data_IF_517085481382
#
_entry.id   IF_517085481382
#
_cell.length_a   1.000
_cell.length_b   1.000
_cell.length_c   1.000
_cell.angle_alpha   90.00
_cell.angle_beta   90.00
_cell.angle_gamma   90.00
#
_symmetry.space_group_name_H-M   'P 1'
#
loop_
_entity.id
_entity.type
_entity.pdbx_description
1 polymer ?
#
# COMPACT_ATOMS: atom_id res chain seq x y z
N UNK A 1 16.52 28.46 -3.53
CA UNK A 1 15.54 29.20 -3.89
C UNK A 1 14.86 29.97 -3.06
N UNK A 2 14.55 30.85 -2.59
CA UNK A 2 13.71 31.80 -1.66
C UNK A 2 12.50 31.02 -1.12
N UNK A 3 12.00 30.81 -0.15
CA UNK A 3 10.79 30.17 0.51
C UNK A 3 9.85 30.85 -0.08
N UNK A 4 9.42 32.55 -0.10
CA UNK A 4 8.61 33.29 -0.94
C UNK A 4 8.24 33.23 -2.16
N UNK A 5 9.18 33.03 -3.24
CA UNK A 5 9.20 32.65 -4.50
C UNK A 5 8.09 31.50 -5.06
N UNK A 6 8.30 30.59 -4.43
CA UNK A 6 7.31 29.05 -3.90
C UNK A 6 6.23 29.28 -3.55
N UNK A 7 6.16 30.03 -2.50
CA UNK A 7 4.04 30.46 -2.04
C UNK A 7 3.73 31.43 -2.90
N UNK A 8 4.00 32.08 -4.00
CA UNK A 8 4.09 33.17 -5.13
C UNK A 8 3.49 32.20 -6.17
N UNK A 9 4.37 31.24 -6.65
CA UNK A 9 4.33 30.15 -7.36
C UNK A 9 3.22 29.74 -7.39
N UNK A 10 2.59 29.20 -6.01
CA UNK A 10 1.74 28.23 -5.48
C UNK A 10 0.01 29.13 -5.11
N UNK A 11 0.37 29.91 -5.10
CA UNK A 11 -1.18 31.13 -5.13
C UNK A 11 -1.55 31.41 -6.58
N UNK A 12 -0.77 31.24 -7.39
CA UNK A 12 -1.20 30.66 -8.96
C UNK A 12 -1.72 29.40 -9.08
N UNK A 13 -2.88 28.87 -9.57
CA UNK A 13 -3.35 27.77 -10.18
C UNK A 13 -2.86 27.16 -11.63
N UNK A 14 -2.32 28.41 -12.59
CA UNK A 14 -1.22 27.84 -13.48
C UNK A 14 -0.41 27.84 -13.40
N UNK A 15 0.44 28.21 -12.47
CA UNK A 15 2.04 28.37 -12.20
C UNK A 15 2.25 26.70 -11.37
N UNK A 16 1.33 26.57 -10.50
CA UNK A 16 1.42 25.88 -9.90
C UNK A 16 1.35 24.25 -10.61
N UNK A 17 0.47 24.48 -11.28
CA UNK A 17 0.28 23.24 -12.21
C UNK A 17 1.33 22.57 -13.03
N UNK A 18 2.26 23.43 -13.37
CA UNK A 18 2.93 23.48 -14.82
C UNK A 18 4.65 23.13 -13.51
N UNK A 19 4.22 23.11 -12.35
CA UNK A 19 5.36 22.80 -11.53
C UNK A 19 5.77 21.24 -11.60
N UNK A 20 7.18 20.56 -12.27
CA UNK A 20 7.32 19.27 -11.79
C UNK A 20 7.71 18.90 -10.35
N UNK A 21 7.19 18.05 -10.10
CA UNK A 21 6.97 17.46 -8.45
C UNK A 21 8.28 17.02 -8.42
N UNK A 22 8.88 17.37 -7.52
CA UNK A 22 10.66 16.58 -7.05
C UNK A 22 10.73 16.43 -5.53
N UNK A 23 11.25 15.20 -5.12
CA UNK A 23 10.82 14.83 -3.53
C UNK A 23 12.06 16.23 -2.55
N UNK A 24 12.70 16.84 -3.04
CA UNK A 24 13.27 18.21 -2.56
C UNK A 24 11.77 19.20 -2.64
N UNK A 25 10.97 19.14 -3.53
CA UNK A 25 10.06 20.27 -3.53
C UNK A 25 9.11 19.65 -2.39
N UNK A 26 8.40 18.57 -2.15
CA UNK A 26 7.89 17.52 -1.37
C UNK A 26 7.85 18.12 0.35
N UNK A 27 9.47 17.70 0.23
CA UNK A 27 10.63 17.39 1.37
C UNK A 27 9.81 19.41 2.02
N UNK A 28 10.27 20.16 1.14
CA UNK A 28 10.26 21.73 1.64
C UNK A 28 8.40 21.97 1.92
N UNK A 29 7.60 21.73 0.77
CA UNK A 29 6.10 21.87 1.25
C UNK A 29 5.39 21.17 2.66
N UNK A 30 5.95 19.99 2.79
CA UNK A 30 5.51 19.62 3.97
C UNK A 30 6.47 19.69 5.37
N UNK A 31 7.38 20.44 5.28
CA UNK A 31 8.35 21.43 6.19
C UNK A 31 7.38 22.73 6.33
N UNK A 32 6.97 23.32 5.25
CA UNK A 32 6.72 24.89 5.49
C UNK A 32 5.11 25.07 5.55
N UNK A 33 4.37 23.37 5.90
CA UNK A 33 3.35 23.46 6.26
C UNK A 33 2.22 24.29 6.64
N UNK A 34 2.73 24.56 7.75
CA UNK A 34 2.04 25.95 8.66
C UNK A 34 2.33 27.16 7.83
N UNK A 35 2.61 27.57 6.60
CA UNK A 35 2.60 28.72 6.33
C UNK A 35 1.68 28.67 4.95
N UNK A 36 1.22 27.62 4.27
CA UNK A 36 0.01 27.65 3.28
C UNK A 36 -1.32 27.55 3.88
N UNK A 37 -1.94 28.57 3.19
CA UNK A 37 -3.43 28.84 2.94
C UNK A 37 -3.79 28.74 2.00
N UNK A 38 -5.90 28.97 2.01
CA UNK A 38 -5.97 29.28 0.62
C UNK A 38 -5.85 27.91 -0.43
N UNK A 39 -5.78 29.04 -1.36
CA UNK A 39 -5.45 28.65 -2.87
C UNK A 39 -4.15 27.86 -2.95
N UNK A 40 -3.15 28.32 -2.16
CA UNK A 40 -1.57 27.97 -2.31
C UNK A 40 -1.40 26.59 -1.50
N UNK A 41 -2.23 26.31 -0.40
CA UNK A 41 -2.88 25.19 0.35
C UNK A 41 -2.84 23.97 -0.32
N UNK A 42 -4.13 24.49 -1.35
CA UNK A 42 -5.20 23.32 -2.43
C UNK A 42 -4.16 22.63 -3.25
N UNK A 43 -3.44 23.81 -4.01
CA UNK A 43 -2.06 23.74 -5.03
C UNK A 43 -1.00 22.60 -4.45
N UNK A 44 -0.59 22.91 -3.26
CA UNK A 44 0.68 22.27 -2.73
C UNK A 44 0.13 20.76 -2.45
N UNK A 45 -1.09 20.90 -1.99
CA UNK A 45 -2.11 19.31 -2.05
C UNK A 45 -1.34 18.41 -2.94
N UNK A 46 -2.18 19.39 -4.10
CA UNK A 46 -2.37 18.42 -5.31
C UNK A 46 -0.86 18.34 -5.90
N UNK A 47 -0.31 18.92 -5.90
CA UNK A 47 1.15 18.73 -6.06
C UNK A 47 1.68 17.61 -5.86
N UNK A 48 2.00 17.33 -4.43
CA UNK A 48 1.94 16.73 -3.63
C UNK A 48 1.35 14.93 -4.06
N UNK A 49 -0.03 14.78 -3.89
CA UNK A 49 -0.65 13.86 -4.26
C UNK A 49 -0.34 13.62 -5.82
N UNK A 50 -0.12 14.25 -6.91
CA UNK A 50 0.55 13.88 -8.15
C UNK A 50 1.84 12.77 -8.05
N UNK A 51 2.82 13.47 -7.08
CA UNK A 51 4.35 13.03 -6.73
C UNK A 51 3.98 11.20 -6.25
N UNK A 52 3.06 11.50 -5.34
CA UNK A 52 2.73 9.71 -4.81
C UNK A 52 1.69 9.36 -5.80
N UNK A 53 1.10 9.41 -6.80
CA UNK A 53 0.69 8.60 -8.19
C UNK A 53 1.57 8.46 -8.84
N UNK A 54 2.56 9.49 -9.13
CA UNK A 54 3.82 8.97 -10.38
C UNK A 54 4.37 8.13 -9.48
N UNK A 55 4.82 8.26 -8.24
CA UNK A 55 6.48 7.03 -7.93
C UNK A 55 5.31 5.74 -7.57
N UNK A 56 4.26 5.91 -6.88
CA UNK A 56 3.47 4.83 -6.94
C UNK A 56 2.86 4.04 -8.30
N UNK A 57 2.79 4.28 -9.69
CA UNK A 57 2.26 4.29 -10.54
C UNK A 57 3.71 3.25 -10.97
N UNK A 58 4.71 4.20 -11.34
CA UNK A 58 6.40 3.45 -10.91
C UNK A 58 6.45 2.05 -10.33
N UNK A 59 6.21 2.13 -9.22
CA UNK A 59 6.44 0.87 -8.11
C UNK A 59 5.33 0.02 -8.01
N UNK A 60 4.38 0.22 -8.83
CA UNK A 60 3.00 -0.94 -9.08
C UNK A 60 3.21 -1.40 -9.89
N UNK A 61 4.17 -1.09 -11.25
CA UNK A 61 4.55 -1.85 -13.00
C UNK A 61 5.91 -3.17 -12.04
N UNK A 62 6.73 -2.58 -10.59
CA UNK A 62 7.81 -3.33 -10.20
C UNK A 62 6.76 -4.53 -9.53
N UNK A 63 5.97 -4.21 -8.81
CA UNK A 63 5.45 -4.93 -7.32
C UNK A 63 4.83 -6.07 -8.34
N UNK A 64 3.95 -5.83 -9.54
CA UNK A 64 2.98 -6.58 -10.24
C UNK A 64 4.27 -7.84 -11.04
N UNK A 65 5.58 -7.48 -11.61
CA UNK A 65 5.92 -8.31 -12.25
C UNK A 65 6.87 -9.41 -10.87
N UNK A 66 6.53 -8.95 -9.82
CA UNK A 66 7.66 -9.48 -8.32
C UNK A 66 6.34 -10.74 -7.71
N UNK A 67 5.18 -9.89 -8.22
CA UNK A 67 4.08 -10.67 -7.23
C UNK A 67 3.08 -12.63 -8.17
N UNK A 68 4.43 -12.98 -8.37
CA UNK A 68 4.23 -14.51 -9.22
C UNK A 68 4.09 -15.70 -7.81
N UNK A 69 2.63 -15.00 -6.72
CA UNK A 69 2.98 -15.89 -5.78
C UNK A 69 2.46 -17.40 -6.10
N UNK A 70 2.74 -17.80 -5.06
CA UNK A 70 2.87 -19.57 -4.61
C UNK A 70 1.42 -20.70 -4.97
N UNK A 71 1.97 -21.45 -5.84
CA UNK A 71 0.42 -22.07 -6.42
C UNK A 71 -0.69 -22.48 -4.67
N UNK A 72 -1.85 -22.01 -5.07
CA UNK A 72 -3.05 -22.11 -4.05
C UNK A 72 -3.21 -23.73 -3.84
N UNK A 73 -2.88 -24.58 -3.46
CA UNK A 73 -3.24 -25.64 -3.27
C UNK A 73 -5.32 -25.44 -2.80
N UNK A 74 -5.40 -24.82 -1.35
CA UNK A 74 -6.93 -25.08 -0.71
C UNK A 74 -7.80 -24.54 -1.84
N UNK A 75 -7.23 -23.71 -2.90
CA UNK A 75 -8.31 -23.74 -4.23
C UNK A 75 -8.52 -24.75 -5.19
N UNK A 76 -9.62 -25.57 -5.02
CA UNK A 76 -9.64 -27.14 -5.94
C UNK A 76 -9.51 -26.21 -7.62
N UNK A 77 -8.45 -27.25 -8.32
CA UNK A 77 -8.49 -26.62 -9.97
C UNK A 77 -9.44 -26.68 -10.26
N UNK A 78 -9.58 -25.57 -11.15
CA UNK A 78 -10.89 -25.71 -12.44
C UNK A 78 -10.70 -26.52 -13.26
N UNK A 79 -11.84 -27.88 -13.25
CA UNK A 79 -12.52 -28.32 -14.29
C UNK A 79 -12.41 -28.09 -15.56
N UNK A 80 -11.45 -27.34 -16.57
CA UNK A 80 -11.29 -27.11 -17.67
C UNK A 80 -10.03 -28.02 -18.65
N UNK A 81 -10.50 -28.18 -19.86
CA UNK A 81 -9.44 -28.94 -20.52
C UNK A 81 -8.58 -28.09 -20.61
N UNK A 82 -8.24 -27.18 -20.39
CA UNK A 82 -6.88 -26.11 -20.21
C UNK A 82 -6.01 -26.76 -19.43
N UNK A 83 -6.72 -27.07 -18.33
CA UNK A 83 -5.97 -27.50 -16.92
C UNK A 83 -5.96 -28.94 -16.43
N UNK A 84 -6.49 -29.80 -17.68
CA UNK A 84 -6.51 -31.29 -17.44
C UNK A 84 -4.91 -31.36 -17.49
N UNK A 85 -4.52 -32.47 -16.26
CA UNK A 85 -3.42 -32.92 -16.56
C UNK A 85 -3.34 -34.63 -17.23
N UNK A 86 -3.08 -34.25 -18.63
CA UNK A 86 -3.26 -35.62 -19.15
C UNK A 86 -2.26 -36.50 -18.71
N UNK A 87 -0.95 -36.30 -18.69
CA UNK A 87 -0.12 -37.59 -18.06
C UNK A 87 -0.74 -38.04 -16.77
N UNK A 88 -0.71 -36.87 -15.58
CA UNK A 88 -1.18 -37.75 -14.33
C UNK A 88 -2.50 -38.30 -14.55
N UNK A 89 -3.47 -37.94 -15.16
CA UNK A 89 -4.49 -38.93 -15.43
C UNK A 89 -4.58 -40.15 -15.83
N UNK A 90 -3.64 -40.72 -17.05
CA UNK A 90 -3.09 -41.36 -17.99
C UNK A 90 -2.83 -42.30 -16.97
N UNK A 91 -1.21 -42.17 -16.06
CA UNK A 91 -0.77 -42.57 -15.01
C UNK A 91 -1.33 -43.08 -13.83
N UNK A 92 -2.22 -42.43 -13.45
CA UNK A 92 -3.30 -42.49 -12.49
C UNK A 92 -4.54 -43.84 -12.74
N UNK A 93 -4.61 -43.61 -13.88
CA UNK A 93 -5.82 -44.60 -14.31
C UNK A 93 -5.05 -45.68 -14.67
N UNK A 94 -4.06 -46.36 -15.40
CA UNK A 94 -3.11 -47.05 -16.06
C UNK A 94 -4.19 -48.41 -15.37
N UNK A 95 -3.91 -48.62 -13.71
CA UNK A 95 -4.65 -49.72 -13.72
C UNK A 95 -6.07 -50.40 -13.73
N UNK A 96 -6.36 -49.47 -14.60
CA UNK A 96 -7.81 -49.08 -15.63
C UNK A 96 -7.73 -49.92 -17.23
N UNK A 97 -6.59 -50.18 -17.32
CA UNK A 97 -5.70 -50.68 -18.83
C UNK A 97 -6.61 -52.06 -18.91
N UNK A 98 -7.38 -52.17 -20.41
CA UNK A 98 -7.25 -53.10 -21.00
C UNK A 98 -6.70 -54.20 -22.35
N UNK A 99 -5.66 -54.69 -21.89
CA UNK A 99 -5.20 -55.27 -22.77
C UNK A 99 -5.93 -55.52 -23.97
N UNK A 100 -6.86 -56.44 -23.79
CA UNK A 100 -8.17 -57.50 -24.75
C UNK A 100 -8.35 -56.38 -26.03
N UNK A 101 -8.87 -55.36 -25.00
CA UNK A 101 -9.14 -54.19 -25.98
C UNK A 101 -8.38 -53.08 -26.32
N UNK A 102 -7.32 -53.12 -25.92
CA UNK A 102 -6.04 -52.11 -26.15
C UNK A 102 -7.14 -50.72 -25.88
N UNK A 103 -7.47 -50.61 -24.52
CA UNK A 103 -8.52 -49.42 -23.93
C UNK A 103 -7.98 -48.83 -22.61
N UNK A 104 -7.57 -47.53 -22.26
CA UNK A 104 -7.43 -47.07 -21.07
C UNK A 104 -8.84 -46.88 -20.49
N UNK A 105 -9.89 -47.07 -19.73
CA UNK A 105 -10.38 -46.38 -18.84
C UNK A 105 -10.43 -45.73 -17.84
N UNK A 106 -10.84 -44.63 -18.04
CA UNK A 106 -10.82 -43.68 -17.19
C UNK A 106 -11.70 -42.74 -16.33
N UNK A 107 -11.62 -43.53 -15.01
CA UNK A 107 -12.56 -43.24 -13.81
C UNK A 107 -12.22 -41.59 -13.00
N UNK A 108 -11.47 -41.32 -13.38
CA UNK A 108 -10.99 -40.02 -12.38
C UNK A 108 -10.01 -39.25 -13.25
N UNK A 109 -10.21 -37.72 -13.96
CA UNK A 109 -9.70 -36.71 -14.09
C UNK A 109 -8.83 -36.30 -12.88
N UNK A 110 -7.66 -35.60 -13.72
CA UNK A 110 -6.87 -34.91 -12.89
C UNK A 110 -6.40 -33.74 -13.45
N UNK A 111 -6.71 -32.87 -12.27
CA UNK A 111 -6.54 -31.28 -13.21
C UNK A 111 -4.90 -30.40 -12.27
N UNK A 112 -4.47 -29.58 -13.12
CA UNK A 112 -3.12 -28.64 -12.33
C UNK A 112 -3.77 -27.65 -11.55
N UNK A 113 -3.94 -27.37 -10.82
CA UNK A 113 -3.94 -25.90 -10.17
C UNK A 113 -3.44 -24.29 -10.69
N UNK A 114 -4.25 -23.71 -10.86
CA UNK A 114 -4.16 -22.71 -11.30
C UNK A 114 -4.33 -21.25 -10.67
N UNK A 115 -5.12 -21.27 -9.03
CA UNK A 115 -4.83 -20.43 -8.62
C UNK A 115 -3.62 -20.23 -7.60
N UNK A 116 -3.30 -18.85 -6.95
CA UNK A 116 -2.16 -18.49 -6.77
C UNK A 116 -2.66 -17.72 -5.43
N UNK A 117 -1.86 -17.96 -4.17
CA UNK A 117 -2.20 -17.36 -2.91
C UNK A 117 -1.28 -16.17 -3.40
N UNK A 118 -2.11 -14.63 -3.28
CA UNK A 118 -1.37 -13.23 -3.42
C UNK A 118 -1.81 -13.02 -1.47
N UNK A 119 -0.99 -13.10 -1.03
CA UNK A 119 -0.62 -12.41 0.39
C UNK A 119 -0.61 -11.08 0.40
N UNK A 120 -1.29 -9.97 1.05
CA UNK A 120 -1.10 -8.75 1.19
C UNK A 120 -0.05 -8.73 2.07
N UNK A 121 1.03 -7.82 1.92
CA UNK A 121 1.89 -7.55 2.37
C UNK A 121 1.49 -6.39 3.38
N UNK A 122 1.68 -6.28 4.90
CA UNK A 122 2.08 -5.15 5.36
C UNK A 122 3.02 -4.65 5.78
N UNK A 123 2.90 -3.38 5.79
CA UNK A 123 3.86 -2.28 5.67
C UNK A 123 3.37 -1.48 7.66
N UNK A 124 4.56 -1.84 8.25
CA UNK A 124 4.37 -1.08 9.49
C UNK A 124 5.26 -0.06 10.08
N UNK A 125 5.04 1.47 10.07
CA UNK A 125 5.70 2.22 10.37
C UNK A 125 5.42 3.08 11.62
N UNK A 126 6.87 2.85 11.76
CA UNK A 126 6.73 3.58 13.58
C UNK A 126 7.15 5.13 13.77
N UNK A 127 6.99 5.90 13.96
CA UNK A 127 7.57 6.92 14.06
C UNK A 127 7.85 8.02 15.50
N UNK A 128 8.66 8.51 16.12
CA UNK A 128 9.21 8.96 17.11
C UNK A 128 9.09 10.80 16.50
N UNK A 129 7.83 11.34 17.85
CA UNK A 129 7.43 12.87 18.06
C UNK A 129 8.38 13.36 18.40
N UNK A 130 9.98 13.44 18.69
CA UNK A 130 10.85 13.58 19.52
C UNK A 130 11.26 14.77 18.34
N UNK A 131 11.39 16.12 19.13
CA UNK A 131 11.31 17.12 18.08
C UNK A 131 12.96 17.31 16.82
N UNK A 132 13.53 16.32 17.19
CA UNK A 132 14.61 15.87 16.39
C UNK A 132 14.55 15.26 14.80
N UNK A 133 13.30 14.83 15.23
CA UNK A 133 12.67 13.49 13.97
C UNK A 133 11.98 14.07 13.09
N UNK A 134 11.38 15.60 12.86
CA UNK A 134 10.89 15.83 11.67
C UNK A 134 11.38 15.90 10.26
N UNK A 135 12.25 15.57 9.66
CA UNK A 135 12.78 15.08 8.67
C UNK A 135 12.63 13.40 8.19
N UNK A 136 12.79 12.64 9.59
CA UNK A 136 12.43 11.04 9.49
C UNK A 136 10.76 11.41 9.38
N UNK A 137 9.75 12.12 9.90
CA UNK A 137 8.72 12.16 10.13
C UNK A 137 8.31 12.45 8.47
N UNK A 138 8.91 13.33 7.51
CA UNK A 138 8.45 14.21 6.25
C UNK A 138 8.30 12.55 5.55
N UNK A 139 9.92 11.87 5.40
CA UNK A 139 10.15 10.56 4.48
C UNK A 139 9.42 9.44 4.59
N UNK A 140 9.56 8.98 6.45
CA UNK A 140 7.94 7.91 6.75
C UNK A 140 6.28 7.97 5.70
N UNK A 141 6.33 9.45 6.59
CA UNK A 141 5.08 10.20 5.46
C UNK A 141 4.88 9.69 4.02
N UNK A 142 6.25 10.42 3.33
CA UNK A 142 5.98 10.12 2.08
C UNK A 142 5.99 8.40 1.57
N UNK A 143 6.56 7.79 2.14
CA UNK A 143 6.91 6.67 2.30
C UNK A 143 5.24 6.14 1.51
N UNK A 144 5.12 5.87 3.09
CA UNK A 144 4.00 5.24 3.43
C UNK A 144 2.62 5.72 2.92
N UNK A 145 2.82 6.71 2.38
CA UNK A 145 1.69 7.49 1.16
C UNK A 145 2.38 6.72 -0.17
N UNK A 146 3.07 6.41 -0.83
CA UNK A 146 3.60 5.79 -1.71
C UNK A 146 3.37 4.56 -1.77
N UNK A 147 3.28 3.59 -0.79
CA UNK A 147 3.12 2.49 -0.46
C UNK A 147 1.64 2.46 -0.02
N UNK A 148 0.65 2.76 0.68
CA UNK A 148 -0.83 2.80 0.74
C UNK A 148 -1.26 3.32 -0.59
N UNK A 149 -0.90 3.79 -1.84
CA UNK A 149 -1.12 3.34 -3.17
C UNK A 149 -1.01 2.25 -3.85
N UNK A 150 -0.32 1.28 -3.42
CA UNK A 150 0.26 -0.46 -3.80
C UNK A 150 -0.93 -0.99 -3.61
N UNK A 151 -1.01 -2.26 -4.56
CA UNK A 151 -2.27 -3.11 -4.75
C UNK A 151 -1.48 -4.09 -3.16
N UNK A 152 -2.53 -5.04 -2.83
CA UNK A 152 -2.26 -6.04 -1.84
C UNK A 152 -0.82 -5.48 -0.75
N UNK A 153 -1.04 -4.16 -1.15
CA UNK A 153 -0.20 -3.40 0.51
C UNK A 153 -1.13 -3.11 1.55
N UNK A 154 -0.38 -3.43 2.50
CA UNK A 154 -1.32 -2.75 3.77
C UNK A 154 -0.84 -2.32 5.10
N UNK A 155 -0.55 -0.77 4.62
CA UNK A 155 -0.22 0.15 5.09
C UNK A 155 -0.66 0.48 6.84
N UNK A 156 0.19 0.69 7.93
CA UNK A 156 0.20 1.14 8.96
C UNK A 156 1.31 2.05 9.39
N UNK A 157 0.41 3.14 10.07
CA UNK A 157 1.47 4.02 10.17
C UNK A 157 1.25 4.71 11.85
N UNK A 158 2.17 4.44 12.58
CA UNK A 158 1.68 5.24 14.09
C UNK A 158 3.08 5.96 14.49
N UNK A 159 2.09 7.33 14.91
CA UNK A 159 3.70 7.89 15.83
C UNK A 159 3.25 7.83 17.14
N UNK A 160 5.23 8.14 18.17
CA UNK A 160 4.78 7.92 19.26
C UNK A 160 5.82 9.08 19.89
N UNK A 161 5.38 9.44 20.82
CA UNK A 161 5.95 10.14 21.96
C UNK A 161 6.12 9.36 23.04
N UNK A 162 5.14 10.24 24.01
CA UNK A 162 4.60 9.70 25.29
C UNK A 162 3.26 8.82 25.07
N UNK A 163 2.26 8.96 23.86
CA UNK A 163 1.57 8.28 23.73
C UNK A 163 1.34 7.65 22.16
N UNK A 164 0.87 6.74 21.70
CA UNK A 164 1.03 6.01 20.42
C UNK A 164 -0.51 7.20 19.60
N UNK A 165 -0.54 7.21 18.08
CA UNK A 165 -1.35 8.20 17.89
C UNK A 165 -1.03 7.13 16.61
N UNK A 166 -2.25 6.76 15.89
CA UNK A 166 -2.52 5.68 14.67
C UNK A 166 -3.01 7.10 13.82
N UNK A 167 -1.78 6.85 12.59
CA UNK A 167 -2.07 7.96 11.62
C UNK A 167 -2.50 6.52 10.51
N UNK A 168 -2.85 5.85 10.53
CA UNK A 168 -3.39 4.69 9.41
C UNK A 168 -4.55 5.21 8.99
N UNK A 169 -5.71 5.62 9.16
CA UNK A 169 -6.72 7.05 8.38
C UNK A 169 -6.52 7.81 7.47
N UNK A 170 -4.94 8.35 7.68
CA UNK A 170 -4.39 8.91 6.34
C UNK A 170 -3.26 9.36 5.89
N UNK A 171 -2.79 7.69 5.57
CA UNK A 171 -1.80 7.69 4.82
C UNK A 171 -1.77 7.63 3.48
N UNK A 172 -3.05 7.75 3.08
CA UNK A 172 -3.06 8.47 1.41
C UNK A 172 -2.98 9.71 1.16
N UNK A 173 -2.86 10.41 2.53
CA UNK A 173 -2.73 12.10 2.28
C UNK A 173 -1.31 12.16 3.26
N UNK A 174 -0.25 12.73 2.62
CA UNK A 174 0.71 12.69 3.62
C UNK A 174 0.61 14.47 4.27
N UNK A 175 0.10 15.34 3.49
CA UNK A 175 -0.18 16.56 3.93
C UNK A 175 -0.95 16.54 5.11
N UNK A 176 -1.93 15.82 5.33
CA UNK A 176 -2.91 15.93 6.95
C UNK A 176 -2.45 14.56 7.47
N UNK A 177 -1.68 13.79 7.24
CA UNK A 177 -1.36 12.95 8.37
C UNK A 177 0.03 14.27 8.86
N UNK A 178 0.63 14.96 8.50
CA UNK A 178 1.85 16.01 8.89
C UNK A 178 1.04 16.94 9.99
N UNK A 179 -0.05 17.64 9.28
CA UNK A 179 -0.79 18.83 10.23
C UNK A 179 -1.58 17.85 11.19
N UNK A 180 -2.21 16.31 11.62
CA UNK A 180 -2.27 15.75 12.68
C UNK A 180 -1.05 15.58 14.03
N UNK A 181 0.68 15.71 13.35
CA UNK A 181 1.42 15.23 14.07
C UNK A 181 1.91 16.75 14.34
N UNK A 182 2.26 16.95 15.84
CA UNK A 182 2.64 18.11 16.30
C UNK A 182 4.21 18.54 15.78
N UNK A 183 4.05 19.15 14.74
CA UNK A 183 5.19 19.04 14.05
C UNK A 183 5.96 20.65 15.01
N UNK A 184 6.58 20.43 15.98
CA UNK A 184 7.22 21.58 16.50
C UNK A 184 6.58 22.38 17.54
N UNK A 185 5.42 21.99 17.80
CA UNK A 185 4.88 22.60 18.99
C UNK A 185 5.03 22.17 20.44
N UNK A 186 6.26 23.01 20.95
CA UNK A 186 5.97 22.20 22.63
C UNK A 186 5.39 21.46 23.46
N UNK A 187 5.79 20.53 23.98
CA UNK A 187 4.69 19.71 24.82
C UNK A 187 3.83 20.50 25.76
N UNK A 188 2.53 20.45 25.76
CA UNK A 188 1.55 20.22 26.95
C UNK A 188 -0.09 20.57 26.90
N UNK A 189 -0.48 19.35 26.32
CA UNK A 189 -1.66 19.11 27.00
C UNK A 189 -2.80 17.55 27.09
N UNK A 190 -3.24 17.21 28.31
CA UNK A 190 -3.65 15.34 28.03
C UNK A 190 -5.33 15.89 28.15
N UNK A 191 -5.40 15.74 26.52
CA UNK A 191 -7.05 15.08 25.87
C UNK A 191 -7.06 13.90 26.14
N UNK A 192 -8.46 13.11 26.62
CA UNK A 192 -8.49 11.56 26.83
C UNK A 192 -9.78 11.34 25.91
N UNK A 193 -9.40 10.85 24.61
CA UNK A 193 -10.65 10.44 23.61
C UNK A 193 -10.05 8.73 23.60
N UNK A 194 -11.03 8.10 23.58
CA UNK A 194 -10.82 6.31 24.04
C UNK A 194 -10.67 6.14 22.42
N UNK A 195 -9.72 4.79 22.32
CA UNK A 195 -9.48 4.42 21.06
C UNK A 195 -10.55 3.04 21.07
N UNK A 196 -11.29 2.75 19.78
CA UNK A 196 -12.05 1.69 19.78
C UNK A 196 -11.28 0.33 19.87
N UNK A 197 -11.18 -0.47 20.48
CA UNK A 197 -11.16 -1.66 20.46
C UNK A 197 -11.14 -2.81 19.36
N UNK A 198 -9.75 -3.31 18.87
CA UNK A 198 -9.62 -4.04 17.99
C UNK A 198 -10.67 -5.08 17.79
N UNK A 199 -11.15 -5.01 17.07
CA UNK A 199 -12.22 -6.11 16.37
C UNK A 199 -11.34 -7.50 15.63
N UNK A 200 -11.46 -8.72 16.06
CA UNK A 200 -10.50 -9.55 15.99
C UNK A 200 -11.59 -10.46 14.64
N UNK A 201 -10.64 -10.76 13.23
CA UNK A 201 -10.95 -11.41 12.47
C UNK A 201 -11.51 -12.50 13.21
N UNK A 202 -13.32 -13.03 13.05
CA UNK A 202 -13.72 -14.20 13.39
C UNK A 202 -13.39 -15.63 12.93
N UNK A 203 -12.86 -16.62 13.68
CA UNK A 203 -12.06 -18.50 12.83
C UNK A 203 -13.49 -18.66 13.67
N UNK A 204 -14.44 -18.87 12.96
CA UNK A 204 -15.44 -19.80 12.95
C UNK A 204 -15.32 -21.01 11.86
N UNK A 205 -15.07 -22.27 12.83
CA UNK A 205 -15.36 -23.36 11.97
C UNK A 205 -16.65 -24.33 12.81
N UNK A 206 -17.09 -25.02 12.15
CA UNK A 206 -17.62 -26.16 12.33
C UNK A 206 -16.45 -27.42 12.47
#
# INVERSE_FOLDING_TARGET
MKRMHLREVLADPTLAAQLTPSMSLIEQLLRDKNNLSGVALANAKALIRRFVDEVAEVLRTQVAQATAGALDRSVPPKRTFRNLDLDRTIWKNLTNWSPEEERLYVDRLYYRHTARKTTPQRLIVVVDQSGSMVDSMVNCTILASIFAGLPKVDVHLIAYDTRAIDLTPWVSDPFEMLLRTNLGAATTDPSPWPWPARRSPNRGAP
#
